data_IF_910879925867
#
_entry.id   IF_910879925867
#
_cell.length_a   1.000
_cell.length_b   1.000
_cell.length_c   1.000
_cell.angle_alpha   90.00
_cell.angle_beta   90.00
_cell.angle_gamma   90.00
#
_symmetry.space_group_name_H-M   'P 1'
#
loop_
_entity.id
_entity.type
_entity.pdbx_description
1 polymer ?
#
# COMPACT_ATOMS: atom_id res chain seq x y z
N UNK A 1 19.81 8.39 12.17
CA UNK A 1 18.33 8.37 12.06
C UNK A 1 19.35 10.04 12.50
N UNK A 2 18.59 11.28 11.84
CA UNK A 2 19.52 12.51 12.33
C UNK A 2 19.02 13.92 12.79
N UNK A 3 18.76 14.32 13.81
CA UNK A 3 18.11 15.44 14.34
C UNK A 3 18.20 16.43 13.42
N UNK A 4 17.16 16.94 13.00
CA UNK A 4 17.05 17.91 11.85
C UNK A 4 17.29 19.21 12.72
N UNK A 5 18.19 20.48 11.86
CA UNK A 5 18.54 21.40 12.73
C UNK A 5 17.43 22.38 12.06
N UNK A 6 17.34 23.85 11.58
CA UNK A 6 17.44 25.08 11.45
C UNK A 6 18.11 24.99 10.57
N UNK A 7 19.13 24.51 10.27
CA UNK A 7 19.98 24.86 9.20
C UNK A 7 20.03 23.05 8.01
N UNK A 8 19.28 22.14 8.49
CA UNK A 8 19.20 20.78 7.31
C UNK A 8 18.18 21.04 6.55
N UNK A 9 19.15 21.11 5.60
CA UNK A 9 18.64 20.91 4.04
C UNK A 9 17.85 19.47 3.49
N UNK A 10 16.47 19.83 3.41
CA UNK A 10 15.77 18.18 3.12
C UNK A 10 16.41 18.16 1.31
N UNK A 11 16.41 16.84 0.84
CA UNK A 11 17.10 16.12 0.11
C UNK A 11 15.31 15.29 -0.66
N UNK A 12 15.74 15.67 -1.99
CA UNK A 12 14.30 14.59 -2.70
C UNK A 12 14.87 12.54 -2.36
N UNK A 13 14.18 12.80 -1.53
CA UNK A 13 14.25 11.20 -1.09
C UNK A 13 14.10 10.79 0.65
N UNK A 14 14.28 12.09 0.90
CA UNK A 14 14.76 12.50 2.47
C UNK A 14 13.66 11.54 3.22
N UNK A 15 13.40 10.77 4.11
CA UNK A 15 12.49 10.06 4.91
C UNK A 15 12.46 10.86 6.33
N UNK A 16 11.07 11.29 6.52
CA UNK A 16 11.12 12.29 7.75
C UNK A 16 10.28 11.24 9.20
N UNK A 17 11.08 11.10 9.74
CA UNK A 17 9.92 10.84 11.22
C UNK A 17 9.57 11.79 11.89
N UNK A 18 8.60 11.53 12.30
CA UNK A 18 8.25 13.38 13.18
C UNK A 18 7.73 12.31 14.82
N UNK A 19 8.13 13.01 15.49
CA UNK A 19 7.82 12.48 17.17
C UNK A 19 6.75 13.78 17.53
N UNK A 20 5.96 13.47 18.51
CA UNK A 20 4.79 14.32 18.63
C UNK A 20 3.62 14.20 19.00
N UNK A 21 2.50 14.31 19.26
CA UNK A 21 1.39 14.22 19.52
C UNK A 21 0.74 13.88 18.53
N UNK A 22 -0.52 13.30 18.00
CA UNK A 22 -1.07 12.65 16.65
C UNK A 22 -1.48 14.04 15.87
N UNK A 23 -2.29 14.85 16.54
CA UNK A 23 -2.84 15.84 15.99
C UNK A 23 -1.85 16.86 15.72
N UNK A 24 -0.56 17.20 16.22
CA UNK A 24 0.15 17.90 15.77
C UNK A 24 1.02 17.55 14.77
N UNK A 25 1.41 16.09 14.56
CA UNK A 25 1.80 15.40 13.73
C UNK A 25 1.10 15.42 12.02
N UNK A 26 -0.36 15.37 12.41
CA UNK A 26 -1.40 15.41 11.35
C UNK A 26 -1.22 16.84 10.98
N UNK A 27 -1.25 17.95 11.60
CA UNK A 27 -1.16 18.65 11.11
C UNK A 27 0.18 19.76 10.41
N UNK A 28 1.21 18.73 10.97
CA UNK A 28 2.74 19.38 10.26
C UNK A 28 2.91 18.64 8.98
N UNK A 29 1.80 17.11 8.40
CA UNK A 29 2.86 16.68 7.51
C UNK A 29 2.74 17.14 5.93
N UNK A 30 0.80 18.24 6.00
CA UNK A 30 0.61 18.62 4.61
C UNK A 30 1.55 19.85 4.68
N UNK A 31 2.41 20.04 5.38
CA UNK A 31 3.36 21.55 5.31
C UNK A 31 4.50 20.86 4.92
N UNK A 32 5.19 19.82 5.09
CA UNK A 32 6.44 19.89 5.01
C UNK A 32 6.34 18.95 3.33
N UNK A 33 5.32 18.11 2.99
CA UNK A 33 4.94 17.12 1.84
C UNK A 33 3.74 18.31 1.11
N UNK A 34 3.88 19.24 0.51
CA UNK A 34 2.19 19.78 -0.20
C UNK A 34 1.66 18.61 -0.63
N UNK A 35 0.85 18.25 -0.09
CA UNK A 35 -0.72 16.66 0.15
C UNK A 35 0.72 15.79 -0.76
N UNK A 36 0.85 14.67 0.18
CA UNK A 36 0.69 13.37 0.17
C UNK A 36 0.33 12.99 -0.82
N UNK A 37 0.21 12.25 -2.23
CA UNK A 37 -0.52 11.85 -4.12
C UNK A 37 -1.99 10.96 -3.18
N UNK A 38 -1.23 10.46 -2.24
CA UNK A 38 -2.16 9.59 -1.91
C UNK A 38 -3.51 9.89 -1.36
N UNK A 39 -3.29 11.08 -0.27
CA UNK A 39 -4.29 11.66 -0.34
C UNK A 39 -6.03 12.30 -1.29
N UNK A 40 -5.58 12.59 -2.16
CA UNK A 40 -5.90 13.37 -3.21
C UNK A 40 -6.06 11.72 -4.45
N UNK A 41 -5.99 10.63 -4.00
CA UNK A 41 -5.94 9.49 -4.92
C UNK A 41 -7.37 9.07 -5.14
N UNK A 42 -8.09 9.47 -6.31
CA UNK A 42 -9.52 9.45 -6.38
C UNK A 42 -9.50 8.35 -7.39
N UNK A 43 -8.45 7.65 -7.86
CA UNK A 43 -8.67 6.54 -8.63
C UNK A 43 -7.72 5.78 -8.18
N UNK A 44 -8.13 4.58 -7.96
CA UNK A 44 -7.72 3.22 -6.85
C UNK A 44 -7.57 2.42 -7.91
N UNK A 45 -6.68 1.38 -8.25
CA UNK A 45 -6.89 0.54 -9.30
C UNK A 45 -5.93 -0.93 -8.11
N UNK A 46 -6.80 -1.86 -8.09
CA UNK A 46 -6.30 -2.94 -6.77
C UNK A 46 -6.43 -4.24 -8.07
N UNK A 47 -4.72 -4.70 -8.44
CA UNK A 47 -4.44 -5.41 -9.34
C UNK A 47 -4.69 -7.17 -8.06
N UNK A 48 -5.63 -7.82 -8.19
CA UNK A 48 -6.02 -9.32 -7.56
C UNK A 48 -6.96 -9.22 -6.61
N UNK A 49 -7.82 -9.74 -6.76
CA UNK A 49 -8.94 -9.96 -5.47
C UNK A 49 -9.21 -10.83 -4.35
N UNK A 50 -7.99 -11.68 -4.19
CA UNK A 50 -7.58 -12.49 -3.00
C UNK A 50 -7.66 -11.28 -1.68
N UNK A 51 -7.38 -12.11 -0.66
CA UNK A 51 -7.38 -11.84 0.96
C UNK A 51 -6.82 -10.28 0.71
N UNK A 52 -6.12 -9.72 0.66
CA UNK A 52 -5.65 -8.31 0.82
C UNK A 52 -6.11 -7.53 -0.32
N UNK A 53 -6.09 -7.44 -1.85
CA UNK A 53 -7.26 -7.20 -2.10
C UNK A 53 -8.66 -6.75 -1.82
N UNK A 54 -9.41 -7.86 -1.66
CA UNK A 54 -10.86 -7.27 -0.98
C UNK A 54 -10.25 -6.54 -0.04
N UNK A 55 -9.68 -7.02 0.95
CA UNK A 55 -9.92 -6.02 2.63
C UNK A 55 -9.39 -4.56 2.17
N UNK A 56 -8.58 -4.39 1.23
CA UNK A 56 -7.93 -2.96 0.68
C UNK A 56 -9.11 -2.24 0.39
N UNK A 57 -9.90 -2.81 -0.85
CA UNK A 57 -10.89 -2.14 -1.71
C UNK A 57 -11.92 -1.97 -0.30
N UNK A 58 -12.54 -3.06 0.36
CA UNK A 58 -13.66 -3.08 1.55
C UNK A 58 -13.38 -1.42 2.41
N UNK A 59 -12.19 -1.26 2.53
CA UNK A 59 -11.47 -0.17 3.42
C UNK A 59 -11.18 1.02 2.70
N UNK A 60 -11.43 0.90 1.23
CA UNK A 60 -11.42 2.21 0.38
C UNK A 60 -12.81 2.81 0.41
N UNK A 61 -13.55 1.69 0.13
CA UNK A 61 -15.28 1.96 -0.06
C UNK A 61 -16.28 2.74 1.33
N UNK A 62 -15.35 2.04 2.49
CA UNK A 62 -15.50 2.72 3.77
C UNK A 62 -15.09 4.77 3.92
N UNK A 63 -14.17 4.22 3.07
CA UNK A 63 -13.94 5.50 3.05
C UNK A 63 -14.41 6.94 2.04
N UNK A 64 -15.35 6.48 1.19
CA UNK A 64 -15.99 6.76 0.09
C UNK A 64 -15.51 7.12 -1.20
N UNK A 65 -14.69 6.15 -1.54
CA UNK A 65 -13.12 5.85 -2.77
C UNK A 65 -14.58 4.79 -3.40
N UNK A 66 -14.31 4.75 -4.59
CA UNK A 66 -14.90 3.83 -5.60
C UNK A 66 -13.78 3.13 -6.36
N UNK A 67 -13.06 2.01 -5.57
CA UNK A 67 -11.65 1.71 -6.64
C UNK A 67 -12.39 0.61 -7.63
N UNK A 68 -11.13 0.39 -8.35
CA UNK A 68 -11.61 -1.10 -9.57
C UNK A 68 -10.72 -1.84 -8.72
N UNK A 69 -11.18 -3.34 -8.84
CA UNK A 69 -10.70 -4.59 -8.73
C UNK A 69 -10.76 -5.41 -9.39
N UNK A 70 -9.15 -6.09 -10.14
CA UNK A 70 -9.45 -7.17 -10.94
C UNK A 70 -9.47 -8.20 -10.15
N UNK A 71 -9.82 -9.33 -10.84
CA UNK A 71 -9.53 -10.56 -10.41
C UNK A 71 -10.10 -11.67 -11.46
N UNK A 72 -9.22 -12.63 -11.47
CA UNK A 72 -9.16 -13.50 -12.90
C UNK A 72 -10.04 -14.52 -12.71
N UNK A 73 -10.14 -15.22 -11.51
CA UNK A 73 -10.93 -16.10 -11.17
C UNK A 73 -12.75 -15.29 -11.44
N UNK A 74 -13.42 -15.74 -12.56
CA UNK A 74 -15.03 -15.68 -12.30
C UNK A 74 -15.66 -16.04 -11.84
N UNK A 75 -15.77 -16.39 -10.75
CA UNK A 75 -16.58 -17.10 -10.00
C UNK A 75 -16.44 -16.24 -8.66
N UNK A 76 -15.16 -15.99 -8.26
CA UNK A 76 -14.26 -15.30 -7.47
C UNK A 76 -15.28 -13.45 -7.72
N UNK A 77 -14.89 -13.18 -8.61
CA UNK A 77 -15.08 -11.75 -9.40
C UNK A 77 -16.55 -12.20 -9.48
N UNK A 78 -17.48 -12.45 -9.29
CA UNK A 78 -18.75 -12.65 -9.11
C UNK A 78 -19.12 -12.15 -7.34
N UNK A 79 -18.81 -12.95 -6.61
CA UNK A 79 -18.72 -12.61 -5.75
C UNK A 79 -18.18 -11.44 -4.80
N UNK A 80 -16.96 -11.08 -5.29
CA UNK A 80 -16.32 -9.90 -4.84
C UNK A 80 -17.23 -8.32 -5.48
N UNK A 81 -17.97 -8.76 -6.49
CA UNK A 81 -18.77 -7.93 -7.11
C UNK A 81 -20.17 -7.53 -6.20
N UNK A 82 -20.60 -8.56 -5.67
CA UNK A 82 -21.74 -8.59 -4.55
C UNK A 82 -21.32 -8.39 -3.30
N UNK A 83 -20.58 -8.48 -2.50
CA UNK A 83 -19.61 -8.07 -1.65
C UNK A 83 -19.14 -6.81 -1.48
N UNK A 84 -18.84 -6.05 -2.86
CA UNK A 84 -18.38 -4.95 -2.70
C UNK A 84 -18.83 -3.70 -3.78
N UNK A 85 -20.30 -3.39 -2.94
CA UNK A 85 -21.20 -2.79 -3.84
C UNK A 85 -20.70 -1.46 -4.77
N UNK A 86 -19.70 -0.62 -4.00
CA UNK A 86 -18.93 0.73 -4.40
C UNK A 86 -17.81 0.56 -4.88
N UNK A 87 -17.52 -0.88 -5.17
CA UNK A 87 -16.09 -1.23 -6.29
C UNK A 87 -16.52 -1.75 -7.75
N UNK A 88 -15.92 -1.46 -8.42
CA UNK A 88 -15.95 -1.85 -10.21
C UNK A 88 -14.83 -3.18 -10.01
N UNK A 89 -15.90 -4.62 -9.97
CA UNK A 89 -14.77 -5.61 -10.37
C UNK A 89 -14.82 -5.74 -11.56
N UNK A 90 -13.40 -6.23 -12.13
CA UNK A 90 -13.19 -6.68 -13.66
C UNK A 90 -12.40 -7.63 -13.62
N UNK A 91 -13.37 -8.63 -14.39
CA UNK A 91 -13.05 -10.10 -14.33
C UNK A 91 -11.80 -10.46 -15.47
N UNK A 92 -10.50 -10.04 -15.43
CA UNK A 92 -9.54 -10.22 -16.15
C UNK A 92 -7.77 -11.11 -15.68
N UNK A 93 -7.23 -11.09 -16.28
CA UNK A 93 -5.60 -11.31 -15.91
C UNK A 93 -5.17 -10.04 -15.97
N UNK A 94 -4.79 -9.30 -14.32
CA UNK A 94 -3.69 -8.05 -14.05
C UNK A 94 -2.49 -8.12 -14.57
N UNK A 95 -2.01 -9.10 -15.48
CA UNK A 95 -0.67 -9.05 -16.27
C UNK A 95 -1.01 -8.68 -17.55
N UNK A 96 -2.20 -9.01 -18.31
CA UNK A 96 -2.06 -8.74 -19.55
C UNK A 96 -2.45 -7.26 -19.81
N UNK A 97 -1.45 -6.71 -20.41
CA UNK A 97 -0.87 -5.08 -20.96
C UNK A 97 -2.23 -4.39 -21.84
N UNK A 98 -2.86 -5.37 -22.48
CA UNK A 98 -3.76 -4.38 -23.11
C UNK A 98 -4.78 -4.25 -22.46
N UNK A 99 -5.39 -5.16 -21.38
CA UNK A 99 -6.65 -4.88 -20.46
C UNK A 99 -5.96 -3.51 -19.42
N UNK A 100 -5.14 -3.80 -18.78
CA UNK A 100 -4.42 -2.41 -17.96
C UNK A 100 -4.54 -1.29 -19.05
N UNK A 101 -4.21 -1.35 -19.80
CA UNK A 101 -4.18 0.35 -21.01
C UNK A 101 -5.62 0.46 -21.66
N UNK A 102 -6.29 -0.26 -21.71
CA UNK A 102 -7.97 0.19 -21.59
C UNK A 102 -8.77 0.44 -20.68
N UNK A 103 -8.33 -0.30 -19.53
CA UNK A 103 -8.96 -0.03 -18.22
C UNK A 103 -8.84 0.63 -17.41
N UNK A 104 -7.76 1.66 -17.62
CA UNK A 104 -7.21 3.02 -17.36
C UNK A 104 -6.27 2.62 -16.20
N UNK A 105 -5.18 1.76 -16.08
CA UNK A 105 -3.99 1.85 -15.42
C UNK A 105 -3.10 2.86 -15.66
N UNK A 106 -3.29 3.57 -16.91
CA UNK A 106 -2.67 4.55 -17.27
C UNK A 106 -3.09 6.26 -16.78
N UNK A 107 -4.09 5.94 -16.31
CA UNK A 107 -4.40 7.33 -14.97
C UNK A 107 -4.79 6.75 -13.60
N UNK A 108 -4.64 5.73 -13.36
CA UNK A 108 -4.78 5.34 -12.06
C UNK A 108 -3.59 6.35 -10.91
N UNK A 109 -4.33 7.33 -10.04
CA UNK A 109 -3.43 8.43 -9.04
C UNK A 109 -2.80 7.02 -8.31
N UNK A 110 -3.40 5.81 -7.49
CA UNK A 110 -2.57 4.73 -7.46
C UNK A 110 -3.07 3.38 -7.87
N UNK A 111 -2.40 2.34 -8.09
CA UNK A 111 -2.06 1.24 -8.59
C UNK A 111 -1.68 0.34 -7.11
N UNK A 112 -2.21 -0.64 -6.55
CA UNK A 112 -1.85 -1.58 -5.79
C UNK A 112 -2.24 -3.15 -5.96
N UNK A 113 -0.74 -3.41 -6.42
CA UNK A 113 -1.21 -5.07 -6.54
C UNK A 113 -0.39 -6.00 -5.62
N UNK A 114 -1.21 -6.79 -5.46
CA UNK A 114 -1.06 -8.04 -4.71
C UNK A 114 -1.48 -9.10 -4.70
N UNK A 115 -1.05 -9.47 -6.09
CA UNK A 115 -1.03 -10.65 -6.87
C UNK A 115 0.03 -11.98 -6.31
N UNK A 116 -0.33 -13.06 -6.37
CA UNK A 116 0.47 -13.96 -5.64
C UNK A 116 0.96 -14.76 -7.04
N UNK A 117 1.80 -15.72 -7.27
CA UNK A 117 3.24 -15.47 -6.40
C UNK A 117 3.77 -14.19 -7.17
N UNK A 118 4.92 -14.01 -6.43
CA UNK A 118 5.73 -12.22 -6.09
C UNK A 118 5.74 -12.08 -7.60
N UNK A 119 6.42 -13.03 -8.52
CA UNK A 119 7.06 -12.76 -10.38
C UNK A 119 5.73 -12.28 -10.54
N UNK A 120 4.32 -12.62 -10.51
CA UNK A 120 3.72 -12.04 -10.81
C UNK A 120 3.23 -10.74 -10.50
N UNK A 121 3.15 -10.64 -9.49
CA UNK A 121 3.22 -9.17 -8.94
C UNK A 121 4.18 -8.38 -9.11
N UNK A 122 5.07 -8.59 -9.46
CA UNK A 122 6.35 -7.70 -9.91
C UNK A 122 6.08 -7.38 -11.35
N UNK A 123 5.91 -8.29 -12.22
CA UNK A 123 5.24 -7.93 -14.05
C UNK A 123 3.90 -6.97 -13.85
N UNK A 124 3.36 -7.13 -12.84
CA UNK A 124 2.07 -6.64 -13.15
C UNK A 124 2.36 -5.17 -12.47
N UNK A 125 3.07 -4.91 -11.86
CA UNK A 125 3.66 -3.23 -10.92
C UNK A 125 4.24 -2.90 -12.28
N UNK A 126 5.27 -3.83 -12.85
CA UNK A 126 5.68 -2.84 -13.72
C UNK A 126 5.10 -2.51 -15.18
N UNK A 127 4.43 -3.28 -15.08
CA UNK A 127 2.96 -3.07 -16.27
C UNK A 127 2.26 -1.62 -16.44
N UNK A 128 2.08 -1.68 -14.77
CA UNK A 128 1.20 -0.10 -14.17
C UNK A 128 2.12 0.88 -14.59
N UNK A 129 3.40 0.68 -14.03
CA UNK A 129 4.18 1.55 -13.89
C UNK A 129 4.56 2.18 -15.59
N UNK A 130 4.81 1.08 -16.68
CA UNK A 130 5.40 1.92 -17.91
C UNK A 130 4.11 2.02 -18.43
N UNK A 131 2.75 1.90 -18.40
CA UNK A 131 1.40 2.54 -18.70
C UNK A 131 1.55 3.75 -17.77
N UNK A 132 2.02 4.70 -16.81
CA UNK A 132 1.79 5.53 -16.97
C UNK A 132 1.09 6.05 -15.06
N UNK A 133 0.82 4.83 -14.35
CA UNK A 133 0.12 4.91 -13.32
C UNK A 133 1.22 5.84 -12.07
N UNK A 134 0.24 6.77 -11.84
CA UNK A 134 1.51 7.81 -10.65
C UNK A 134 1.78 7.37 -9.49
N UNK A 135 1.31 6.25 -9.15
CA UNK A 135 2.13 5.63 -8.10
C UNK A 135 1.40 3.74 -8.22
N UNK A 136 2.72 2.84 -7.55
CA UNK A 136 2.49 1.83 -7.59
C UNK A 136 3.26 0.99 -6.22
N UNK A 137 2.27 0.99 -5.59
CA UNK A 137 1.91 -0.09 -4.00
C UNK A 137 2.28 -1.43 -4.56
N UNK A 138 3.02 -2.19 -3.99
CA UNK A 138 3.24 -3.93 -4.14
C UNK A 138 3.17 -4.55 -3.09
N UNK A 139 2.19 -5.64 -2.53
CA UNK A 139 2.74 -6.27 -1.37
C UNK A 139 3.35 -7.71 -1.77
N UNK A 140 4.12 -7.98 -0.87
CA UNK A 140 5.42 -8.48 -1.53
C UNK A 140 5.48 -9.77 -0.20
N UNK A 141 5.82 -11.16 -0.57
CA UNK A 141 5.29 -12.18 0.90
C UNK A 141 7.05 -12.18 1.06
N UNK A 142 7.19 -12.35 0.14
CA UNK A 142 9.07 -12.84 0.29
C UNK A 142 9.87 -11.55 -0.18
N UNK A 143 10.70 -11.21 1.29
CA UNK A 143 10.99 -9.80 1.50
C UNK A 143 12.32 -9.89 0.54
N UNK A 144 12.76 -10.81 -0.16
CA UNK A 144 14.45 -10.85 -0.51
C UNK A 144 14.10 -10.25 -2.09
N UNK A 145 12.62 -10.25 -2.55
CA UNK A 145 12.14 -9.43 -3.97
C UNK A 145 12.59 -7.74 -3.76
N UNK A 146 12.24 -7.36 -2.33
CA UNK A 146 12.13 -6.06 -1.85
C UNK A 146 13.14 -4.86 -2.79
N UNK A 147 14.45 -5.52 -3.05
CA UNK A 147 15.32 -4.88 -3.71
C UNK A 147 14.73 -4.43 -4.99
N UNK A 148 14.67 -5.64 -5.78
CA UNK A 148 14.13 -6.02 -7.34
C UNK A 148 12.83 -4.87 -7.25
N UNK A 149 12.34 -5.33 -6.85
CA UNK A 149 10.56 -4.26 -6.51
C UNK A 149 11.61 -2.98 -6.36
N UNK A 150 12.35 -2.26 -5.75
CA UNK A 150 12.71 -0.97 -5.85
C UNK A 150 13.14 -0.41 -6.56
N UNK A 151 14.34 -1.18 -7.65
CA UNK A 151 14.94 -1.05 -8.70
C UNK A 151 14.10 -0.49 -10.08
N UNK A 152 13.03 -1.63 -10.03
CA UNK A 152 12.13 -1.66 -11.23
C UNK A 152 10.70 -0.25 -10.95
N UNK A 153 11.18 0.67 -10.22
CA UNK A 153 10.35 2.15 -10.10
C UNK A 153 9.16 1.99 -9.40
N UNK A 154 8.96 0.71 -8.59
CA UNK A 154 7.77 0.73 -7.46
C UNK A 154 7.98 1.59 -6.47
N UNK A 155 7.24 2.40 -6.21
CA UNK A 155 7.09 3.42 -5.34
C UNK A 155 7.59 2.65 -3.85
N UNK A 156 6.78 1.72 -3.20
CA UNK A 156 6.47 1.16 -1.66
C UNK A 156 6.19 -0.35 -2.45
N UNK A 157 6.75 -0.86 -1.22
CA UNK A 157 6.22 -2.32 -1.11
C UNK A 157 6.07 -2.94 0.31
N UNK A 158 4.53 -3.14 0.86
CA UNK A 158 4.32 -4.41 1.72
C UNK A 158 4.68 -5.27 1.88
N UNK A 159 4.82 -5.65 3.41
CA UNK A 159 5.07 -7.15 3.81
C UNK A 159 4.32 -7.24 4.72
N UNK A 160 2.40 -7.89 4.20
CA UNK A 160 1.74 -8.27 5.56
C UNK A 160 2.54 -8.93 6.54
N UNK A 161 3.28 -10.22 6.51
CA UNK A 161 3.61 -10.98 7.53
C UNK A 161 4.26 -10.02 8.69
N UNK A 162 5.52 -8.81 7.91
CA UNK A 162 6.30 -8.13 8.65
C UNK A 162 5.47 -7.01 9.34
N UNK A 163 4.20 -6.84 8.79
CA UNK A 163 3.74 -5.71 9.53
C UNK A 163 2.96 -6.03 10.42
N UNK A 164 2.08 -7.51 10.45
CA UNK A 164 1.79 -8.41 11.83
C UNK A 164 2.97 -8.54 12.55
N UNK A 165 3.68 -9.24 11.96
CA UNK A 165 5.19 -9.15 13.25
C UNK A 165 5.93 -7.96 14.11
N UNK A 166 5.55 -6.92 13.47
CA UNK A 166 6.17 -5.79 14.01
C UNK A 166 4.71 -5.01 14.82
N UNK A 167 3.22 -5.39 14.37
CA UNK A 167 2.29 -5.22 15.21
C UNK A 167 2.02 -6.07 16.77
N UNK A 168 2.83 -7.42 16.69
CA UNK A 168 2.81 -8.04 17.86
C UNK A 168 3.67 -7.85 18.55
N UNK A 169 4.76 -7.57 18.11
CA UNK A 169 5.77 -7.05 18.65
C UNK A 169 5.76 -5.62 19.46
N UNK A 170 5.02 -5.20 18.97
CA UNK A 170 4.79 -3.65 19.09
C UNK A 170 3.81 -3.79 20.85
N UNK A 171 3.01 -4.77 20.43
CA UNK A 171 2.10 -4.92 21.34
C UNK A 171 2.44 -5.98 22.76
N UNK A 172 3.68 -6.54 22.29
CA UNK A 172 4.74 -7.27 23.62
C UNK A 172 5.65 -6.58 24.45
N UNK A 173 6.26 -5.18 23.72
CA UNK A 173 7.17 -4.37 24.48
C UNK A 173 6.31 -3.27 25.24
N UNK A 174 4.83 -2.94 24.99
CA UNK A 174 4.10 -2.24 26.00
C UNK A 174 3.93 -3.23 27.30
N UNK A 175 3.56 -4.98 27.39
CA UNK A 175 3.96 -5.69 28.62
C UNK A 175 5.65 -5.10 29.41
N UNK A 176 6.34 -5.03 29.00
CA UNK A 176 7.64 -5.15 29.43
C UNK A 176 7.84 -3.92 30.15
N UNK A 177 6.73 -2.89 29.84
CA UNK A 177 6.82 -1.68 30.47
C UNK A 177 5.77 -1.86 31.62
N UNK A 178 5.24 -3.09 32.14
CA UNK A 178 4.20 -3.03 33.08
C UNK A 178 4.36 -4.10 34.00
N UNK A 179 5.69 -4.14 33.94
CA UNK A 179 6.68 -5.61 35.04
C UNK A 179 6.99 -4.23 36.19
N UNK A 180 6.36 -4.28 37.31
CA UNK A 180 7.37 -3.56 38.51
C UNK A 180 8.43 -4.31 39.03
N UNK A 181 9.37 -3.82 38.43
CA UNK A 181 10.24 -4.45 39.27
C UNK A 181 10.32 -4.27 40.48
N UNK A 182 10.14 -5.97 41.99
CA UNK A 182 10.05 -5.78 43.07
C UNK A 182 9.25 -7.74 43.23
N UNK A 183 10.03 -8.60 43.15
CA UNK A 183 10.31 -9.25 44.64
C UNK A 183 11.31 -10.16 43.80
N UNK A 184 12.79 -9.55 45.02
CA UNK A 184 13.15 -10.32 44.62
C UNK A 184 13.29 -10.82 46.60
N UNK A 185 12.74 -11.43 47.06
CA UNK A 185 12.74 -12.37 48.17
C UNK A 185 12.93 -13.38 48.97
#
# INVERSE_FOLDING_TARGET
MEVIRSNTTLRPGTRLLVIGQPSQAERFAPKLAPKARLQQARRVMILDGGEVGYQTARLLEQRGLEPRLVEHDPDRARTLAQELPNTLVLQNDATDPNFLRREGATDADLVVSALTPDERNLLASVLSRELGAAQVLSVIHNGTYKSVFARSGIDATVNPHREVIEEILRHSSSWACCWPDGQRG
#
